data_IF_426661145837
#
_entry.id   IF_426661145837
#
_cell.length_a   1.000
_cell.length_b   1.000
_cell.length_c   1.000
_cell.angle_alpha   90.00
_cell.angle_beta   90.00
_cell.angle_gamma   90.00
#
_symmetry.space_group_name_H-M   'P 1'
#
loop_
_entity.id
_entity.type
_entity.pdbx_description
1 polymer ?
#
# COMPACT_ATOMS: atom_id res chain seq x y z
N UNK A 1 -15.70 -28.10 19.35
CA UNK A 1 -15.26 -28.83 18.30
C UNK A 1 -13.81 -29.15 18.23
N UNK A 2 -13.58 -30.28 18.83
CA UNK A 2 -12.30 -30.11 18.74
C UNK A 2 -11.33 -30.35 16.88
N UNK A 3 -10.17 -29.48 17.28
CA UNK A 3 -9.44 -29.17 16.02
C UNK A 3 -8.91 -31.09 15.44
N UNK A 4 -9.62 -31.10 14.11
CA UNK A 4 -9.32 -32.52 13.39
C UNK A 4 -8.36 -31.98 12.20
N UNK A 5 -7.20 -32.58 12.38
CA UNK A 5 -5.91 -33.00 11.52
C UNK A 5 -6.80 -33.25 10.13
N UNK A 6 -6.67 -32.61 8.98
CA UNK A 6 -7.14 -32.76 7.84
C UNK A 6 -6.60 -32.81 6.45
N UNK A 7 -5.35 -33.23 6.33
CA UNK A 7 -3.92 -33.46 5.88
C UNK A 7 -4.04 -32.41 4.57
N UNK A 8 -3.68 -33.01 3.46
CA UNK A 8 -3.60 -32.25 2.26
C UNK A 8 -4.77 -31.69 1.51
N UNK A 9 -5.87 -32.15 2.16
CA UNK A 9 -7.03 -32.19 1.25
C UNK A 9 -7.84 -30.63 0.99
N UNK A 10 -7.70 -29.97 2.20
CA UNK A 10 -8.07 -28.41 1.90
C UNK A 10 -7.31 -27.69 1.55
N UNK A 11 -6.48 -28.05 1.27
CA UNK A 11 -5.20 -26.98 0.45
C UNK A 11 -5.54 -27.42 -1.21
N UNK A 12 -5.94 -28.62 -1.78
CA UNK A 12 -6.77 -29.30 -2.78
C UNK A 12 -7.74 -28.31 -3.41
N UNK A 13 -8.99 -28.93 -2.17
CA UNK A 13 -10.08 -27.60 -2.44
C UNK A 13 -9.87 -26.02 -2.81
N UNK A 14 -9.07 -25.58 -1.64
CA UNK A 14 -9.24 -24.24 -2.25
C UNK A 14 -8.48 -23.87 -3.74
N UNK A 15 -7.30 -24.54 -4.09
CA UNK A 15 -6.94 -24.52 -4.97
C UNK A 15 -7.81 -25.10 -6.64
N UNK A 16 -8.85 -25.55 -5.87
CA UNK A 16 -9.99 -25.73 -7.35
C UNK A 16 -10.67 -24.32 -7.85
N UNK A 17 -10.99 -23.73 -6.83
CA UNK A 17 -11.30 -22.27 -6.91
C UNK A 17 -11.16 -21.55 -7.90
N UNK A 18 -11.92 -21.10 -8.41
CA UNK A 18 -11.53 -19.63 -9.25
C UNK A 18 -10.94 -18.42 -8.35
N UNK A 19 -12.10 -18.70 -7.33
CA UNK A 19 -11.45 -16.87 -6.74
C UNK A 19 -10.10 -17.29 -6.14
N UNK A 20 -9.75 -18.47 -5.45
CA UNK A 20 -7.88 -18.91 -5.40
C UNK A 20 -7.35 -18.03 -6.48
N UNK A 21 -7.14 -18.52 -7.32
CA UNK A 21 -6.67 -17.97 -8.81
C UNK A 21 -6.51 -16.57 -9.23
N UNK A 22 -8.19 -15.76 -9.00
CA UNK A 22 -8.20 -14.49 -8.93
C UNK A 22 -7.16 -13.80 -8.06
N UNK A 23 -7.49 -14.14 -6.68
CA UNK A 23 -6.71 -13.69 -5.71
C UNK A 23 -5.26 -13.65 -5.89
N UNK A 24 -4.34 -14.89 -5.87
CA UNK A 24 -3.10 -15.35 -6.06
C UNK A 24 -2.42 -13.62 -7.53
N UNK A 25 -3.20 -14.25 -8.38
CA UNK A 25 -3.07 -13.10 -9.91
C UNK A 25 -3.14 -11.86 -9.10
N UNK A 26 -4.16 -10.98 -8.52
CA UNK A 26 -4.48 -9.76 -8.69
C UNK A 26 -2.82 -9.56 -7.41
N UNK A 27 -2.83 -10.35 -6.47
CA UNK A 27 -1.45 -10.24 -5.55
C UNK A 27 -0.57 -9.90 -6.04
N UNK A 28 -0.13 -10.84 -6.92
CA UNK A 28 1.14 -11.14 -7.75
C UNK A 28 1.27 -9.87 -8.73
N UNK A 29 -0.08 -9.33 -9.40
CA UNK A 29 0.10 -8.21 -10.06
C UNK A 29 0.65 -6.81 -9.48
N UNK A 30 -0.31 -7.15 -8.04
CA UNK A 30 -0.04 -5.74 -7.10
C UNK A 30 1.45 -5.64 -6.66
N UNK A 31 1.89 -7.20 -6.33
CA UNK A 31 3.49 -7.04 -5.78
C UNK A 31 4.53 -6.40 -7.09
N UNK A 32 4.27 -7.32 -7.91
CA UNK A 32 5.19 -7.06 -9.30
C UNK A 32 5.16 -5.33 -9.43
N UNK A 33 4.15 -4.62 -9.48
CA UNK A 33 3.99 -3.19 -9.84
C UNK A 33 4.30 -2.71 -8.75
N UNK A 34 4.02 -2.39 -7.20
CA UNK A 34 4.09 -2.12 -6.11
C UNK A 34 5.66 -2.21 -6.10
N UNK A 35 6.28 -3.09 -5.72
CA UNK A 35 7.70 -3.45 -5.17
C UNK A 35 8.91 -2.51 -6.39
N UNK A 36 8.85 -2.61 -7.52
CA UNK A 36 9.44 -1.67 -8.28
C UNK A 36 9.37 -0.12 -8.34
N UNK A 37 7.93 -0.25 -8.30
CA UNK A 37 7.41 1.85 -8.04
C UNK A 37 8.09 2.00 -7.01
N UNK A 38 7.90 1.27 -5.37
CA UNK A 38 8.19 1.59 -4.24
C UNK A 38 10.00 1.46 -4.50
N UNK A 39 10.99 0.86 -4.93
CA UNK A 39 12.23 0.79 -5.06
C UNK A 39 12.36 1.92 -5.83
N UNK A 40 11.88 2.29 -7.38
CA UNK A 40 12.33 3.61 -8.05
C UNK A 40 12.06 4.57 -7.42
N UNK A 41 10.91 4.87 -6.32
CA UNK A 41 10.54 6.09 -5.34
C UNK A 41 11.69 5.98 -4.43
N UNK A 42 12.25 4.76 -3.61
CA UNK A 42 13.07 5.04 -2.72
C UNK A 42 14.34 5.16 -3.19
N UNK A 43 14.99 5.03 -4.29
CA UNK A 43 16.03 4.87 -4.89
C UNK A 43 16.29 6.86 -5.38
N UNK A 44 15.57 6.88 -5.78
CA UNK A 44 15.01 8.69 -6.52
C UNK A 44 15.50 9.72 -5.03
N UNK A 45 14.42 9.34 -4.31
CA UNK A 45 14.35 10.13 -3.18
C UNK A 45 15.77 9.94 -2.46
N UNK A 46 16.77 8.82 -2.66
CA UNK A 46 18.12 8.46 -1.98
C UNK A 46 19.30 9.20 -2.82
N UNK A 47 18.71 9.32 -3.93
CA UNK A 47 19.95 9.94 -4.91
C UNK A 47 19.58 11.33 -4.61
N UNK A 48 18.55 11.93 -4.75
CA UNK A 48 18.35 13.26 -4.75
C UNK A 48 18.92 14.07 -3.03
N UNK A 49 18.45 13.04 -2.19
CA UNK A 49 19.13 13.03 -0.89
C UNK A 49 20.40 12.79 -0.56
N UNK A 50 21.24 11.66 -1.48
CA UNK A 50 22.52 11.76 -1.33
C UNK A 50 23.87 13.38 -1.42
N UNK A 51 22.89 14.25 -2.44
CA UNK A 51 23.44 15.44 -2.45
C UNK A 51 23.53 16.36 -1.45
N UNK A 52 25.01 16.67 -0.70
CA UNK A 52 25.02 17.65 0.30
C UNK A 52 24.04 19.10 0.17
N UNK A 53 22.72 18.63 0.30
CA UNK A 53 22.35 20.36 0.19
C UNK A 53 21.65 20.79 1.47
N UNK A 54 21.59 22.09 1.70
CA UNK A 54 21.13 22.50 2.60
C UNK A 54 19.75 22.12 3.25
N UNK A 55 19.64 21.47 4.34
CA UNK A 55 18.06 21.23 4.42
C UNK A 55 17.81 19.59 4.80
N UNK A 56 18.85 18.70 4.72
CA UNK A 56 18.64 17.36 4.79
C UNK A 56 17.81 16.96 6.58
N UNK A 57 18.49 18.13 7.78
CA UNK A 57 17.23 17.91 8.80
C UNK A 57 15.84 18.00 8.49
N UNK A 58 15.31 18.72 7.48
CA UNK A 58 13.98 18.81 7.18
C UNK A 58 13.60 17.57 6.75
N UNK A 59 14.25 17.53 5.52
CA UNK A 59 13.83 16.14 5.00
C UNK A 59 13.92 14.88 5.27
N UNK A 60 14.90 14.65 5.87
CA UNK A 60 14.65 13.16 7.27
C UNK A 60 13.83 13.54 7.80
N UNK A 61 13.03 14.37 8.45
CA UNK A 61 11.89 14.24 9.44
C UNK A 61 10.65 14.26 8.57
N UNK A 62 10.34 14.96 7.22
CA UNK A 62 9.20 14.87 6.56
C UNK A 62 8.87 13.25 5.93
N UNK A 63 10.74 12.33 6.03
CA UNK A 63 10.44 10.95 5.27
C UNK A 63 10.04 10.06 6.29
N UNK A 64 10.79 10.50 7.65
CA UNK A 64 10.18 9.23 8.83
C UNK A 64 9.08 9.43 9.22
N UNK A 65 8.33 10.87 9.60
CA UNK A 65 7.00 11.28 9.74
C UNK A 65 5.89 10.18 9.63
N UNK A 66 5.50 9.93 7.91
CA UNK A 66 4.76 9.08 7.76
C UNK A 66 5.43 7.41 8.18
N UNK A 67 6.42 6.95 8.74
CA UNK A 67 6.91 5.61 9.10
C UNK A 67 6.51 5.64 10.57
N UNK A 68 6.29 6.92 10.98
CA UNK A 68 5.66 6.69 12.66
C UNK A 68 4.17 6.48 12.61
N UNK A 69 3.34 6.81 11.77
CA UNK A 69 1.57 6.62 11.91
C UNK A 69 1.22 5.49 11.46
N UNK A 70 0.94 4.71 12.66
CA UNK A 70 -0.11 3.40 13.10
C UNK A 70 -0.52 3.57 11.26
N UNK A 71 -0.49 1.90 11.01
CA UNK A 71 -1.30 1.69 9.74
C UNK A 71 -2.92 1.86 9.86
N UNK A 72 -3.23 1.51 11.01
CA UNK A 72 -4.93 1.56 10.84
C UNK A 72 -5.18 3.61 10.76
N UNK A 73 -4.47 4.55 11.09
CA UNK A 73 -4.29 5.91 11.40
C UNK A 73 -3.78 6.15 9.44
N UNK A 74 -3.49 6.03 9.01
CA UNK A 74 -3.23 5.77 7.59
C UNK A 74 -4.00 5.53 6.65
N UNK A 75 -4.80 4.18 7.18
CA UNK A 75 -5.93 3.60 6.66
C UNK A 75 -7.21 4.77 6.60
N UNK A 76 -7.74 5.08 7.78
CA UNK A 76 -8.87 6.26 8.02
C UNK A 76 -8.35 7.79 7.19
N UNK A 77 -7.42 8.11 7.29
CA UNK A 77 -7.02 9.25 6.41
C UNK A 77 -7.40 8.73 4.90
N UNK A 78 -6.55 7.75 4.13
CA UNK A 78 -7.36 7.57 3.25
C UNK A 78 -8.94 7.60 3.08
N UNK A 79 -9.64 6.84 3.96
CA UNK A 79 -10.88 6.67 3.93
C UNK A 79 -11.81 7.86 3.82
N UNK A 80 -10.85 8.83 4.65
CA UNK A 80 -11.61 10.37 4.77
C UNK A 80 -11.06 10.92 3.33
N UNK A 81 -9.94 11.00 2.85
CA UNK A 81 -9.80 11.59 1.51
C UNK A 81 -10.89 10.83 0.21
N UNK A 82 -11.01 10.12 0.47
CA UNK A 82 -11.36 8.87 -0.82
C UNK A 82 -12.96 9.11 -0.52
N UNK A 83 -13.46 9.69 0.75
CA UNK A 83 -15.08 9.92 1.11
C UNK A 83 -15.81 10.41 -0.20
N UNK A 84 -16.99 9.84 -0.84
CA UNK A 84 -17.78 10.82 -1.96
C UNK A 84 -18.48 11.81 -1.41
N UNK A 85 -18.70 11.75 -0.09
CA UNK A 85 -19.55 12.98 0.05
C UNK A 85 -18.92 14.38 0.52
N UNK A 86 -17.84 14.23 1.17
CA UNK A 86 -16.86 15.16 1.93
C UNK A 86 -15.53 15.12 1.76
N UNK A 87 -15.30 14.38 0.73
CA UNK A 87 -13.91 13.60 0.93
C UNK A 87 -13.05 15.21 0.22
N UNK A 88 -12.16 15.39 0.66
CA UNK A 88 -11.18 16.77 -0.07
C UNK A 88 -10.76 15.91 -1.52
N UNK A 89 -10.85 14.92 -1.88
CA UNK A 89 -10.27 14.63 -3.38
C UNK A 89 -11.34 14.90 -4.44
N UNK A 90 -12.67 14.60 -3.99
CA UNK A 90 -14.09 14.55 -4.66
C UNK A 90 -14.25 16.41 -4.58
N UNK A 91 -13.95 17.44 -3.42
CA UNK A 91 -13.88 18.71 -4.07
C UNK A 91 -12.67 19.48 -4.93
N UNK A 92 -11.78 18.65 -5.02
CA UNK A 92 -10.29 18.90 -5.78
C UNK A 92 -11.15 18.45 -7.26
N UNK A 93 -10.96 17.08 -7.52
CA UNK A 93 -11.69 16.96 -8.78
C UNK A 93 -13.12 17.49 -9.27
N UNK A 94 -13.46 17.97 -8.36
CA UNK A 94 -15.02 18.65 -9.02
C UNK A 94 -14.82 20.20 -9.40
N UNK A 95 -13.43 20.68 -8.45
CA UNK A 95 -13.11 21.85 -9.17
C UNK A 95 -12.76 21.72 -10.24
N UNK A 96 -11.72 20.68 -10.79
CA UNK A 96 -10.96 20.18 -12.09
C UNK A 96 -11.93 20.19 -13.11
N UNK A 97 -13.14 19.79 -13.05
CA UNK A 97 -14.01 18.95 -13.77
C UNK A 97 -15.77 19.46 -13.34
#
# INVERSE_FOLDING_TARGET
SPPRWRGFESFAIIARRDLFWIAVRNSLVYMLLAVPLRLLGALTLALLLNQRRRGIALYRTAIYLPTVIPAIAYALIWLWIYNPLYGPLNKLLGAVG
#
